data_IF_090889766583
#
_entry.id   IF_090889766583
#
_cell.length_a   1.000
_cell.length_b   1.000
_cell.length_c   1.000
_cell.angle_alpha   90.00
_cell.angle_beta   90.00
_cell.angle_gamma   90.00
#
_symmetry.space_group_name_H-M   'P 1'
#
loop_
_entity.id
_entity.type
_entity.pdbx_description
1 polymer ?
#
# COMPACT_ATOMS: atom_id res chain seq x y z
N UNK A 1 9.52 -0.80 2.49
CA UNK A 1 8.94 -1.70 2.32
C UNK A 1 9.29 -2.94 1.46
N UNK A 2 9.41 -3.98 1.46
CA UNK A 2 9.41 -4.98 0.03
C UNK A 2 8.24 -4.62 -0.93
N UNK A 3 7.19 -4.41 -0.60
CA UNK A 3 6.24 -4.32 -0.91
C UNK A 3 6.15 -2.98 -2.21
N UNK A 4 6.80 -2.04 -1.46
CA UNK A 4 6.94 -1.06 -1.53
C UNK A 4 7.76 -0.96 -3.28
N UNK A 5 8.80 -1.56 -2.80
CA UNK A 5 9.95 -1.87 -4.00
C UNK A 5 9.19 -2.52 -5.56
N UNK A 6 8.31 -3.70 -5.13
CA UNK A 6 7.68 -4.70 -5.92
C UNK A 6 7.19 -3.61 -6.67
N UNK A 7 6.10 -2.97 -6.54
CA UNK A 7 5.45 -2.55 -6.65
C UNK A 7 5.45 -0.96 -7.22
N UNK A 8 6.82 -0.12 -6.91
CA UNK A 8 7.37 0.89 -7.71
C UNK A 8 6.93 1.92 -7.22
N UNK A 9 6.59 1.54 -5.81
CA UNK A 9 5.27 2.60 -5.06
C UNK A 9 6.13 3.47 -3.87
N UNK A 10 6.09 3.98 -3.57
CA UNK A 10 6.85 5.31 -2.39
C UNK A 10 5.87 4.30 -1.33
N UNK A 11 6.89 4.57 -0.28
CA UNK A 11 6.54 3.30 1.28
C UNK A 11 5.74 4.99 1.71
N UNK A 12 5.86 6.37 1.78
CA UNK A 12 4.97 6.91 2.56
C UNK A 12 3.71 6.98 2.01
N UNK A 13 3.57 6.86 0.67
CA UNK A 13 1.97 6.42 -0.16
C UNK A 13 1.33 5.12 0.24
N UNK A 14 2.04 4.11 0.54
CA UNK A 14 1.82 2.67 1.12
C UNK A 14 1.11 3.36 2.36
N UNK A 15 1.87 4.05 3.54
CA UNK A 15 1.01 4.66 4.67
C UNK A 15 -0.14 5.56 4.59
N UNK A 16 -0.18 6.32 3.88
CA UNK A 16 -1.13 6.86 3.36
C UNK A 16 -2.21 6.11 3.13
N UNK A 17 -2.16 5.61 2.30
CA UNK A 17 -3.46 4.41 1.72
C UNK A 17 -3.66 3.77 2.78
N UNK A 18 -2.94 2.82 3.87
CA UNK A 18 -3.35 2.33 5.03
C UNK A 18 -4.53 3.25 6.29
N UNK A 19 -3.88 4.34 5.78
CA UNK A 19 -5.00 5.39 6.96
C UNK A 19 -6.58 5.69 6.23
N UNK A 20 -6.31 5.92 4.84
CA UNK A 20 -7.37 5.86 4.08
C UNK A 20 -8.51 4.82 3.50
N UNK A 21 -7.74 3.21 3.23
CA UNK A 21 -8.69 2.87 3.32
C UNK A 21 -8.65 1.60 4.12
N UNK A 22 -9.74 1.80 5.25
CA UNK A 22 -9.93 0.69 6.20
C UNK A 22 -9.52 -0.56 5.71
N UNK A 23 -10.07 -1.07 4.79
CA UNK A 23 -9.41 -2.87 3.89
C UNK A 23 -7.95 -3.15 4.21
N UNK A 24 -7.28 -2.04 4.29
CA UNK A 24 -5.73 -1.93 3.95
C UNK A 24 -5.40 -2.03 4.92
N UNK A 25 -5.11 -3.14 5.55
CA UNK A 25 -4.67 -3.03 7.31
C UNK A 25 -3.06 -4.26 7.32
N UNK A 26 -2.30 -3.92 7.33
CA UNK A 26 -1.26 -4.70 7.24
C UNK A 26 -0.29 -5.12 8.47
N UNK A 27 -0.58 -6.03 8.98
CA UNK A 27 0.37 -6.36 10.07
C UNK A 27 1.42 -6.07 10.64
N UNK A 28 1.73 -5.30 11.16
CA UNK A 28 3.07 -4.86 11.66
C UNK A 28 3.03 -5.38 13.29
N UNK A 29 4.57 -5.57 13.15
CA UNK A 29 5.67 -6.20 14.33
C UNK A 29 6.01 -5.16 15.42
N UNK A 30 6.15 -5.56 16.40
CA UNK A 30 6.70 -4.71 17.86
C UNK A 30 8.22 -3.59 17.08
N UNK A 31 8.93 -3.93 15.89
CA UNK A 31 9.72 -2.79 14.85
C UNK A 31 9.01 -2.22 14.42
N UNK A 32 7.86 -2.34 14.00
CA UNK A 32 7.58 -1.45 12.92
C UNK A 32 7.57 -1.84 11.87
N UNK A 33 8.15 -3.03 11.55
CA UNK A 33 7.88 -3.79 10.39
C UNK A 33 6.30 -3.57 9.58
N UNK A 34 5.73 -3.76 8.54
CA UNK A 34 5.21 -4.24 7.88
C UNK A 34 5.00 -5.12 7.07
N UNK A 35 3.71 -6.26 7.04
CA UNK A 35 3.39 -7.62 6.32
C UNK A 35 2.40 -7.39 5.75
N UNK A 36 2.37 -6.95 4.54
CA UNK A 36 1.09 -7.33 3.33
C UNK A 36 0.91 -8.04 3.15
N UNK A 37 -0.10 -8.82 3.32
CA UNK A 37 -0.61 -10.23 2.99
C UNK A 37 -1.09 -9.99 0.77
N UNK A 38 -1.31 -10.98 0.75
CA UNK A 38 -1.35 -10.97 -0.97
C UNK A 38 -3.06 -10.19 -1.22
N UNK A 39 -3.86 -10.31 -0.30
CA UNK A 39 -4.85 -9.39 -0.41
C UNK A 39 -4.63 -8.05 -0.41
N UNK A 40 -3.98 -7.92 0.77
CA UNK A 40 -3.42 -6.54 0.64
C UNK A 40 -2.51 -5.73 -0.67
N UNK A 41 -1.51 -6.59 -1.02
CA UNK A 41 -1.28 -6.42 -2.34
C UNK A 41 -1.85 -6.46 -3.85
N UNK A 42 -2.71 -7.31 -3.62
CA UNK A 42 -4.09 -6.86 -4.80
C UNK A 42 -4.96 -5.17 -4.65
N UNK A 43 -4.92 -5.45 -3.11
CA UNK A 43 -5.83 -4.22 -3.22
C UNK A 43 -4.82 -2.55 -3.50
N UNK A 44 -3.83 -2.63 -3.25
CA UNK A 44 -2.82 -1.67 -3.34
C UNK A 44 -2.79 -1.56 -4.60
N UNK A 45 -2.45 -2.32 -5.46
CA UNK A 45 -2.73 -2.69 -7.20
C UNK A 45 -3.97 -2.28 -7.35
N UNK A 46 -5.02 -2.19 -6.85
CA UNK A 46 -6.28 -1.75 -7.93
C UNK A 46 -6.31 -0.34 -7.43
N UNK A 47 -5.64 0.41 -6.09
CA UNK A 47 -6.03 1.44 -5.72
C UNK A 47 -4.63 2.10 -6.95
N UNK A 48 -3.60 1.87 -6.65
CA UNK A 48 -2.68 2.37 -7.44
C UNK A 48 -3.21 2.41 -9.26
N UNK A 49 -3.86 1.49 -9.63
CA UNK A 49 -4.85 1.70 -11.01
C UNK A 49 -5.36 2.86 -11.13
N UNK A 50 -6.19 2.90 -10.33
CA UNK A 50 -7.06 4.12 -10.06
C UNK A 50 -6.94 5.13 -9.70
N UNK A 51 -5.68 5.45 -9.04
CA UNK A 51 -5.08 6.54 -8.61
C UNK A 51 -4.68 7.48 -10.14
N UNK A 52 -3.29 5.98 -11.05
CA UNK A 52 -2.93 6.56 -11.88
C UNK A 52 -3.66 7.17 -13.12
N UNK A 53 -4.89 6.52 -13.03
CA UNK A 53 -6.13 7.03 -14.50
C UNK A 53 -6.59 8.45 -13.71
N UNK A 54 -6.48 8.46 -12.78
CA UNK A 54 -7.10 9.85 -11.69
C UNK A 54 -6.19 11.14 -11.94
N UNK A 55 -5.19 11.25 -12.64
CA UNK A 55 -4.08 12.48 -12.78
C UNK A 55 -4.04 12.96 -11.60
N UNK A 56 -3.41 12.19 -10.99
CA UNK A 56 -2.74 12.89 -9.26
C UNK A 56 -1.01 13.04 -9.44
N UNK A 57 -0.31 13.80 -10.47
CA UNK A 57 0.97 13.78 -10.40
C UNK A 57 1.07 15.22 -10.13
#
# INVERSE_FOLDING_TARGET
TEVANELGLNASQLRYWEKEFTPLNPRTNARGKRFYTAADKELIQQIAWLVKDQGYT
#
